data_IF_103756786101
#
_entry.id   IF_103756786101
#
_cell.length_a   1.000
_cell.length_b   1.000
_cell.length_c   1.000
_cell.angle_alpha   90.00
_cell.angle_beta   90.00
_cell.angle_gamma   90.00
#
_symmetry.space_group_name_H-M   'P 1'
#
loop_
_entity.id
_entity.type
_entity.pdbx_description
1 polymer ?
#
# COMPACT_ATOMS: atom_id res chain seq x y z
N UNK A 1 11.43 11.24 8.77
CA UNK A 1 10.58 10.45 8.00
C UNK A 1 11.37 9.16 7.51
N UNK A 2 11.44 8.25 7.62
CA UNK A 2 12.54 7.18 7.06
C UNK A 2 11.30 6.40 5.60
N UNK A 3 11.52 6.68 4.16
CA UNK A 3 10.72 5.73 3.22
C UNK A 3 11.49 4.58 2.94
N UNK A 4 10.52 3.90 2.99
CA UNK A 4 10.51 2.44 3.07
C UNK A 4 11.33 1.98 1.11
N UNK A 5 12.42 1.19 0.76
CA UNK A 5 12.77 0.92 -0.21
C UNK A 5 11.89 0.21 -0.92
N UNK A 6 10.93 0.50 -1.98
CA UNK A 6 10.15 0.15 -2.65
C UNK A 6 10.99 -0.29 -3.93
N UNK A 7 12.15 -0.01 -4.39
CA UNK A 7 12.43 -0.66 -5.18
C UNK A 7 12.83 -2.17 -5.35
N UNK A 8 13.12 -2.64 -3.95
CA UNK A 8 13.12 -4.39 -3.49
C UNK A 8 11.54 -4.45 -2.93
N UNK A 9 10.88 -4.07 -3.01
CA UNK A 9 9.92 -4.61 -2.15
C UNK A 9 9.12 -5.44 -3.13
N UNK A 10 7.49 -5.98 -2.67
CA UNK A 10 6.56 -6.27 -3.83
C UNK A 10 5.34 -5.80 -3.32
N UNK A 11 5.82 -4.15 -2.72
CA UNK A 11 4.53 -3.32 -2.70
C UNK A 11 4.34 -2.00 -3.73
N UNK A 12 3.74 -2.16 -4.60
CA UNK A 12 3.58 -0.86 -5.62
C UNK A 12 3.07 -0.17 -4.85
N UNK A 13 2.29 0.13 -4.50
CA UNK A 13 1.55 1.20 -4.04
C UNK A 13 1.20 1.33 -1.97
N UNK A 14 1.27 2.45 -1.06
CA UNK A 14 0.89 1.93 -0.11
C UNK A 14 0.61 3.36 0.15
N UNK A 15 -1.10 3.20 0.87
CA UNK A 15 -1.76 4.83 1.40
C UNK A 15 -2.26 4.36 2.74
N UNK A 16 -1.31 4.93 3.48
CA UNK A 16 -2.06 5.46 4.78
C UNK A 16 -2.53 6.45 5.54
N UNK A 17 -4.18 6.43 5.45
CA UNK A 17 -5.33 6.88 5.86
C UNK A 17 -5.94 7.16 7.07
N UNK A 18 -5.86 8.52 7.75
CA UNK A 18 -6.48 8.03 9.17
C UNK A 18 -6.30 9.46 10.03
N UNK A 19 -7.21 9.46 11.44
CA UNK A 19 -7.73 10.72 12.10
C UNK A 19 -6.41 10.14 12.92
N UNK A 20 -5.63 11.98 13.32
CA UNK A 20 -5.07 11.89 14.37
C UNK A 20 -6.31 11.11 16.05
N UNK A 21 -5.71 10.43 16.60
CA UNK A 21 -6.35 9.93 18.00
C UNK A 21 -6.92 11.00 19.16
N UNK A 22 -5.96 12.32 18.89
CA UNK A 22 -5.60 13.13 20.31
C UNK A 22 -6.22 14.66 19.47
N UNK A 23 -6.79 15.42 20.08
CA UNK A 23 -7.08 16.65 19.56
C UNK A 23 -5.37 17.81 19.93
N UNK A 24 -4.68 18.32 19.07
CA UNK A 24 -3.53 18.19 18.74
C UNK A 24 -3.64 19.89 18.22
N UNK A 25 -3.96 20.93 18.93
CA UNK A 25 -3.94 22.28 18.56
C UNK A 25 -2.92 23.08 17.66
N UNK A 26 -1.61 22.64 17.75
CA UNK A 26 -0.55 22.68 17.09
C UNK A 26 -0.29 22.26 15.88
N UNK A 27 -1.34 21.33 15.37
CA UNK A 27 -1.59 20.74 14.09
C UNK A 27 -2.57 21.01 13.27
N UNK A 28 -3.37 21.37 14.05
CA UNK A 28 -4.99 22.00 13.60
C UNK A 28 -4.56 23.26 11.98
N UNK A 29 -4.11 23.93 12.53
CA UNK A 29 -3.57 25.26 10.98
C UNK A 29 -2.67 24.68 10.11
N UNK A 30 -2.07 22.99 9.94
CA UNK A 30 -1.92 22.46 9.43
C UNK A 30 -2.95 21.74 8.37
N UNK A 31 -3.90 21.09 9.47
CA UNK A 31 -4.96 20.31 8.67
C UNK A 31 -6.26 20.51 8.65
N UNK A 32 -6.19 22.03 8.74
CA UNK A 32 -7.47 23.11 8.42
C UNK A 32 -7.77 23.34 7.03
N UNK A 33 -7.22 23.40 5.91
CA UNK A 33 -6.90 23.55 4.74
C UNK A 33 -6.09 22.08 4.20
N UNK A 34 -7.47 22.01 3.32
CA UNK A 34 -6.74 20.92 2.34
C UNK A 34 -5.83 21.26 1.35
N UNK A 35 -4.24 20.52 1.51
CA UNK A 35 -3.88 20.54 0.70
C UNK A 35 -3.29 19.14 0.86
N UNK A 36 -2.36 19.19 -1.03
CA UNK A 36 -1.71 18.10 -1.52
C UNK A 36 -0.44 18.19 -1.95
N UNK A 37 0.26 17.93 -1.46
CA UNK A 37 1.66 17.86 -1.90
C UNK A 37 2.50 16.42 -2.36
N UNK A 38 3.26 16.35 -2.99
CA UNK A 38 4.02 15.33 -4.07
C UNK A 38 5.47 15.69 -3.77
N UNK A 39 6.19 14.80 -3.61
CA UNK A 39 7.44 14.80 -3.94
C UNK A 39 8.23 13.70 -4.39
N UNK A 40 8.87 13.59 -5.18
CA UNK A 40 9.73 12.48 -6.09
C UNK A 40 11.20 12.31 -5.81
N UNK A 41 11.28 10.81 -5.37
CA UNK A 41 12.59 10.33 -5.39
C UNK A 41 13.04 9.34 -5.86
N UNK A 42 14.53 9.06 -6.40
CA UNK A 42 14.81 7.74 -6.98
C UNK A 42 15.50 6.79 -6.04
N UNK A 43 15.04 5.39 -5.68
CA UNK A 43 15.64 4.66 -5.16
C UNK A 43 16.25 3.59 -5.89
N UNK A 44 17.81 3.55 -6.41
CA UNK A 44 18.48 3.21 -7.52
C UNK A 44 17.61 3.64 -8.61
N UNK A 45 17.16 2.47 -9.74
CA UNK A 45 16.28 2.88 -10.75
C UNK A 45 14.83 3.19 -10.92
N UNK A 46 14.08 2.79 -9.49
CA UNK A 46 13.23 3.04 -9.46
C UNK A 46 12.60 3.87 -8.95
N UNK A 47 11.53 5.10 -9.48
CA UNK A 47 11.28 6.42 -9.17
C UNK A 47 10.17 6.13 -8.00
N UNK A 48 10.47 6.53 -7.10
CA UNK A 48 8.78 6.80 -5.71
C UNK A 48 8.36 8.06 -5.33
N UNK A 49 7.29 7.84 -5.85
CA UNK A 49 6.43 9.62 -5.45
C UNK A 49 5.84 9.46 -3.83
N UNK A 50 6.24 10.20 -3.54
CA UNK A 50 5.72 10.43 -1.78
C UNK A 50 4.57 11.61 -1.67
N UNK A 51 3.13 10.92 -1.40
CA UNK A 51 2.20 12.42 -1.15
C UNK A 51 2.11 12.39 -0.12
N UNK A 52 1.91 13.82 0.50
CA UNK A 52 1.14 13.96 1.75
C UNK A 52 -0.52 15.10 1.24
N UNK A 53 -1.61 14.00 2.37
CA UNK A 53 -2.59 15.15 2.32
C UNK A 53 -2.76 15.40 3.36
N UNK A 54 -2.93 16.68 3.79
CA UNK A 54 -3.75 17.34 5.32
C UNK A 54 -4.97 17.92 4.40
N UNK A 55 -5.67 18.22 5.95
CA UNK A 55 -7.04 18.12 5.73
C UNK A 55 -7.91 17.73 4.72
N UNK A 56 -9.24 17.62 4.81
CA UNK A 56 -9.99 17.14 4.22
C UNK A 56 -11.65 17.07 4.87
N UNK A 57 -11.64 15.71 5.01
CA UNK A 57 -12.98 15.02 5.63
C UNK A 57 -13.17 15.43 7.04
N UNK A 58 -12.31 15.81 7.77
CA UNK A 58 -11.87 16.29 8.77
C UNK A 58 -10.77 17.36 9.10
N UNK A 59 -10.73 18.33 10.36
CA UNK A 59 -9.56 18.77 10.68
C UNK A 59 -8.68 18.17 11.47
N UNK A 60 -8.86 16.47 11.38
CA UNK A 60 -7.78 15.78 11.69
C UNK A 60 -7.34 14.45 11.18
N UNK A 61 -7.64 15.05 9.50
CA UNK A 61 -7.25 14.05 8.62
C UNK A 61 -5.53 13.75 8.05
N UNK A 62 -4.84 12.91 8.09
CA UNK A 62 -3.98 12.85 7.71
C UNK A 62 -3.15 11.69 7.10
N UNK A 63 -3.33 12.54 5.97
CA UNK A 63 -3.28 10.97 4.56
C UNK A 63 -1.33 10.89 4.48
N UNK A 64 -1.02 10.27 3.89
CA UNK A 64 0.35 9.39 2.94
C UNK A 64 0.22 8.27 2.34
N UNK A 65 0.72 8.83 0.83
CA UNK A 65 0.93 8.09 -0.02
C UNK A 65 2.00 7.74 -0.16
N UNK A 66 2.62 6.59 -0.57
CA UNK A 66 4.13 6.35 -1.26
C UNK A 66 3.97 5.17 -2.68
N UNK A 67 4.07 5.24 -3.71
CA UNK A 67 4.62 4.85 -4.71
C UNK A 67 4.92 4.51 -5.95
N UNK A 68 5.42 3.38 -6.83
CA UNK A 68 6.15 3.46 -7.53
C UNK A 68 5.69 4.08 -8.98
N UNK A 69 6.12 5.09 -9.49
CA UNK A 69 5.90 5.51 -11.27
C UNK A 69 5.08 4.94 -11.35
N UNK A 70 5.02 3.08 -11.64
CA UNK A 70 5.31 2.34 -12.46
C UNK A 70 3.51 1.76 -11.97
N UNK A 71 3.31 2.15 -10.70
CA UNK A 71 1.77 1.82 -9.82
C UNK A 71 0.77 3.03 -10.99
N UNK A 72 1.26 3.91 -11.16
CA UNK A 72 0.28 4.64 -12.30
C UNK A 72 0.46 4.72 -13.68
N UNK A 73 -0.50 4.74 -14.45
CA UNK A 73 -0.14 4.58 -15.61
C UNK A 73 0.56 5.74 -16.20
N UNK A 74 1.09 5.74 -17.66
CA UNK A 74 2.41 6.78 -18.25
C UNK A 74 1.74 7.92 -18.22
N UNK A 75 0.13 8.10 -18.21
CA UNK A 75 -0.34 9.61 -18.55
C UNK A 75 -0.69 10.13 -17.40
N UNK A 76 -0.58 9.04 -16.24
CA UNK A 76 -1.40 10.19 -15.14
C UNK A 76 -0.39 10.15 -13.65
N UNK A 77 0.62 9.49 -13.81
CA UNK A 77 1.81 10.21 -12.98
C UNK A 77 1.99 11.28 -12.57
N UNK A 78 1.62 11.29 -10.93
CA UNK A 78 1.55 12.69 -10.48
C UNK A 78 2.51 13.21 -10.29
N UNK A 79 2.79 15.07 -11.07
CA UNK A 79 4.26 15.92 -11.01
C UNK A 79 4.16 16.29 -9.69
N UNK A 80 5.46 16.01 -9.08
CA UNK A 80 6.06 16.97 -7.94
C UNK A 80 5.62 17.64 -7.62
N UNK A 81 5.29 18.46 -6.67
CA UNK A 81 5.36 20.46 -6.26
C UNK A 81 5.87 20.46 -5.53
N UNK A 82 6.70 19.97 -4.55
CA UNK A 82 7.75 19.85 -3.50
C UNK A 82 9.00 19.02 -3.48
N UNK A 83 9.71 19.06 -2.45
CA UNK A 83 10.35 18.27 -2.50
C UNK A 83 10.64 16.90 -1.53
N UNK A 84 11.46 16.29 -1.25
CA UNK A 84 11.52 15.45 0.55
C UNK A 84 11.56 15.84 1.65
N UNK A 85 12.74 16.61 1.05
CA UNK A 85 12.88 17.45 2.61
C UNK A 85 12.03 18.19 3.08
N UNK A 86 10.56 19.02 2.28
CA UNK A 86 9.47 19.77 2.84
C UNK A 86 8.57 18.75 3.37
N UNK A 87 8.64 17.18 2.30
CA UNK A 87 7.92 16.92 2.89
C UNK A 87 7.88 16.24 4.07
N UNK A 88 9.50 15.82 4.62
CA UNK A 88 9.84 15.03 6.13
C UNK A 88 9.98 16.31 7.23
N UNK A 89 9.82 17.74 6.75
CA UNK A 89 9.63 18.78 7.67
C UNK A 89 8.39 18.47 8.34
N UNK A 90 7.32 18.72 7.52
CA UNK A 90 5.95 18.29 7.21
C UNK A 90 5.58 17.32 8.32
N UNK A 91 6.23 16.07 8.18
CA UNK A 91 6.02 14.94 8.82
C UNK A 91 6.74 14.69 10.24
N UNK A 92 7.50 15.15 10.46
CA UNK A 92 8.34 15.83 12.05
C UNK A 92 7.32 16.28 12.89
N UNK A 93 6.42 17.20 12.15
CA UNK A 93 5.64 17.98 13.20
C UNK A 93 4.14 17.06 13.59
N UNK A 94 3.98 15.87 12.81
CA UNK A 94 2.82 14.72 13.10
C UNK A 94 4.04 13.70 14.09
N UNK A 95 5.12 13.44 14.64
CA UNK A 95 6.44 12.89 15.71
C UNK A 95 5.16 12.66 16.67
N UNK A 96 5.38 11.32 16.99
CA UNK A 96 4.74 10.88 18.71
C UNK A 96 3.34 10.51 18.44
N UNK A 97 2.79 11.59 17.38
CA UNK A 97 0.90 11.82 17.74
C UNK A 97 0.35 9.84 17.19
N UNK A 98 -0.09 9.42 17.97
CA UNK A 98 -1.46 8.12 17.70
C UNK A 98 -2.41 8.76 16.47
N UNK A 99 -2.21 7.87 15.72
CA UNK A 99 -3.32 7.72 14.26
C UNK A 99 -3.80 6.16 14.44
N UNK A 100 -5.52 6.44 14.12
CA UNK A 100 -6.05 5.29 13.81
C UNK A 100 -5.91 5.62 12.33
N UNK A 101 -5.32 5.06 11.78
CA UNK A 101 -5.07 4.42 10.27
C UNK A 101 -5.37 3.42 9.46
N UNK A 102 -6.44 3.25 8.43
CA UNK A 102 -6.48 2.68 7.40
C UNK A 102 -5.27 2.78 6.37
N UNK A 103 -5.30 1.55 6.26
CA UNK A 103 -3.95 0.78 5.08
C UNK A 103 -4.61 0.64 3.82
N UNK A 104 -4.04 1.20 2.79
CA UNK A 104 -4.68 -0.22 1.64
C UNK A 104 -2.59 -0.23 0.71
N UNK A 105 -2.98 -1.38 1.02
CA UNK A 105 -1.32 -1.55 0.15
C UNK A 105 -1.67 -2.47 -1.23
N UNK A 106 -1.15 -2.09 -2.55
CA UNK A 106 -1.23 -2.50 -3.47
C UNK A 106 -0.07 -3.36 -3.84
N UNK A 107 -0.34 -4.55 -4.62
CA UNK A 107 0.97 -5.51 -4.77
C UNK A 107 0.41 -6.18 -6.30
N UNK A 108 1.92 -6.82 -7.12
CA UNK A 108 1.48 -7.46 -8.46
C UNK A 108 2.68 -8.22 -8.48
N UNK A 109 1.67 -10.06 -8.66
CA UNK A 109 2.18 -11.21 -8.46
C UNK A 109 1.77 -12.02 -10.12
N UNK A 110 3.08 -11.92 -10.32
CA UNK A 110 2.86 -13.48 -11.84
C UNK A 110 2.08 -14.33 -11.54
N UNK A 111 0.98 -14.92 -12.25
CA UNK A 111 -0.08 -15.91 -11.62
C UNK A 111 0.58 -17.28 -11.51
N UNK A 112 1.90 -17.76 -11.98
CA UNK A 112 3.07 -18.97 -11.76
C UNK A 112 3.27 -18.46 -10.78
N UNK A 113 3.34 -17.47 -9.67
CA UNK A 113 4.35 -17.57 -8.56
C UNK A 113 2.76 -17.72 -7.68
N UNK A 114 1.71 -18.09 -7.83
CA UNK A 114 0.70 -18.11 -6.92
C UNK A 114 0.89 -19.16 -6.46
N UNK A 115 0.27 -19.90 -5.12
CA UNK A 115 0.59 -21.12 -4.67
C UNK A 115 -0.51 -21.87 -5.64
N UNK A 116 -0.12 -22.99 -6.32
CA UNK A 116 -1.15 -23.89 -6.81
C UNK A 116 -2.57 -24.30 -6.32
N UNK A 117 -2.66 -24.52 -5.06
CA UNK A 117 -3.56 -24.61 -3.98
C UNK A 117 -4.47 -23.57 -3.47
N UNK A 118 -3.58 -22.18 -3.75
CA UNK A 118 -4.13 -20.74 -3.69
C UNK A 118 -5.36 -20.61 -4.36
N UNK A 119 -6.02 -19.88 -3.48
CA UNK A 119 -7.05 -19.43 -3.54
C UNK A 119 -7.24 -18.66 -4.98
N UNK A 120 -6.48 -17.61 -5.26
CA UNK A 120 -6.38 -16.56 -5.85
C UNK A 120 -6.17 -17.20 -7.51
N UNK A 121 -4.88 -17.90 -7.46
CA UNK A 121 -5.27 -19.19 -8.32
C UNK A 121 -6.10 -20.20 -9.25
N UNK A 122 -6.21 -20.72 -8.17
CA UNK A 122 -7.80 -21.79 -8.67
C UNK A 122 -9.25 -21.02 -9.12
N UNK A 123 -8.87 -19.87 -8.87
CA UNK A 123 -10.00 -18.59 -9.23
C UNK A 123 -9.90 -18.58 -10.70
N UNK A 124 -8.79 -17.85 -11.06
CA UNK A 124 -8.47 -17.66 -12.01
C UNK A 124 -7.94 -18.55 -13.50
N UNK A 125 -8.48 -20.01 -12.87
CA UNK A 125 -8.20 -20.84 -14.20
C UNK A 125 -9.04 -20.79 -15.08
N UNK A 126 -8.98 -21.35 -16.28
CA UNK A 126 -9.91 -21.67 -17.36
C UNK A 126 -11.00 -22.31 -16.78
N UNK A 127 -12.07 -22.58 -16.74
CA UNK A 127 -13.24 -23.42 -16.39
C UNK A 127 -13.53 -23.59 -18.13
N UNK A 128 -13.67 -25.13 -18.25
CA UNK A 128 -13.94 -24.92 -20.05
C UNK A 128 -14.77 -26.04 -20.13
N UNK A 129 -16.51 -25.75 -20.50
CA UNK A 129 -17.22 -27.04 -21.25
C UNK A 129 -17.90 -26.71 -21.93
N UNK A 130 -17.01 -27.99 -23.29
CA UNK A 130 -17.12 -27.55 -24.59
C UNK A 130 -16.81 -26.42 -25.18
N UNK A 131 -17.20 -25.70 -26.10
CA UNK A 131 -16.85 -24.22 -26.56
C UNK A 131 -16.90 -23.32 -24.76
N UNK A 132 -17.49 -23.80 -23.88
CA UNK A 132 -17.85 -22.35 -23.37
C UNK A 132 -15.85 -22.54 -22.53
N UNK A 133 -15.95 -21.39 -22.46
CA UNK A 133 -14.61 -20.96 -21.22
C UNK A 133 -15.13 -19.81 -20.45
N UNK A 134 -14.66 -20.19 -19.42
CA UNK A 134 -15.35 -19.09 -18.34
C UNK A 134 -13.74 -19.01 -17.49
N UNK A 135 -13.45 -17.80 -17.17
CA UNK A 135 -12.62 -17.39 -16.37
C UNK A 135 -12.77 -15.82 -14.98
N UNK A 136 -12.82 -16.32 -13.81
CA UNK A 136 -13.05 -15.06 -12.85
C UNK A 136 -11.53 -13.99 -12.91
N UNK A 137 -12.26 -12.65 -13.17
CA UNK A 137 -11.01 -12.12 -13.62
C UNK A 137 -10.85 -11.03 -12.17
N UNK A 138 -11.45 -10.76 -11.45
CA UNK A 138 -11.86 -9.83 -10.28
C UNK A 138 -12.79 -10.83 -9.07
N UNK A 139 -12.05 -10.86 -7.87
CA UNK A 139 -12.74 -11.36 -6.50
C UNK A 139 -12.12 -10.59 -5.19
N UNK A 140 -12.96 -10.59 -4.55
CA UNK A 140 -12.39 -10.29 -3.03
C UNK A 140 -13.01 -10.66 -1.89
N UNK A 141 -12.41 -10.66 -0.54
CA UNK A 141 -12.67 -11.38 0.45
C UNK A 141 -12.51 -10.45 2.05
N UNK A 142 -13.82 -10.22 2.37
CA UNK A 142 -13.73 -9.83 3.67
C UNK A 142 -13.65 -10.34 4.74
N UNK A 143 -12.68 -10.12 6.16
CA UNK A 143 -12.23 -11.11 6.63
C UNK A 143 -12.75 -10.56 7.89
N UNK A 144 -12.84 -11.15 9.41
CA UNK A 144 -13.82 -10.72 10.71
C UNK A 144 -12.50 -11.22 11.54
N UNK A 145 -12.36 -10.21 12.36
CA UNK A 145 -11.06 -10.53 13.70
C UNK A 145 -10.19 -11.41 13.11
N UNK A 146 -9.88 -10.92 11.85
CA UNK A 146 -8.02 -10.59 11.64
C UNK A 146 -7.53 -9.55 11.65
N UNK A 147 -6.01 -9.68 11.09
CA UNK A 147 -5.19 -8.41 11.60
C UNK A 147 -5.88 -7.76 10.14
N UNK A 148 -6.03 -8.24 8.85
CA UNK A 148 -6.70 -7.91 7.71
C UNK A 148 -8.01 -8.00 7.30
N UNK A 149 -8.50 -6.56 7.08
CA UNK A 149 -10.48 -6.53 6.87
C UNK A 149 -10.60 -6.89 5.79
N UNK A 150 -9.76 -6.90 4.69
CA UNK A 150 -9.99 -7.57 3.03
C UNK A 150 -8.99 -7.08 2.17
N UNK A 151 -8.71 -8.08 1.71
CA UNK A 151 -8.34 -7.97 0.14
C UNK A 151 -9.21 -8.50 -1.26
N UNK A 152 -9.05 -7.51 -2.34
CA UNK A 152 -9.59 -8.06 -3.67
C UNK A 152 -8.40 -8.25 -4.58
N UNK A 153 -8.76 -8.69 -5.72
CA UNK A 153 -7.50 -9.44 -6.26
C UNK A 153 -8.03 -8.75 -8.10
N UNK A 154 -7.61 -8.23 -8.80
CA UNK A 154 -7.61 -8.24 -10.69
C UNK A 154 -6.73 -8.85 -11.36
N UNK A 155 -6.98 -9.64 -12.19
CA UNK A 155 -6.20 -10.04 -13.31
C UNK A 155 -5.40 -9.28 -14.47
N UNK A 156 -4.56 -8.39 -14.50
CA UNK A 156 -4.16 -7.33 -15.26
C UNK A 156 -4.05 -7.75 -17.12
N UNK A 157 -5.23 -7.19 -17.95
CA UNK A 157 -5.25 -7.66 -19.17
C UNK A 157 -4.21 -8.11 -19.71
N UNK A 158 -3.48 -9.29 -20.48
CA UNK A 158 -2.42 -8.97 -21.56
C UNK A 158 -1.31 -9.30 -20.84
N UNK A 159 -1.45 -9.29 -19.18
CA UNK A 159 0.28 -9.05 -18.44
C UNK A 159 0.60 -10.85 -17.76
N UNK A 160 -0.59 -11.80 -17.54
CA UNK A 160 -0.17 -12.85 -16.93
C UNK A 160 0.15 -12.55 -15.30
N UNK A 161 -0.42 -11.78 -14.80
CA UNK A 161 -0.18 -11.25 -13.38
C UNK A 161 -2.20 -10.79 -12.99
N UNK A 162 -1.53 -10.83 -11.61
CA UNK A 162 -2.76 -10.74 -10.50
C UNK A 162 -2.48 -9.04 -9.66
N UNK A 163 -3.03 -8.12 -9.91
CA UNK A 163 -2.90 -7.06 -8.58
C UNK A 163 -3.74 -7.61 -7.70
N UNK A 164 -3.16 -7.36 -6.32
CA UNK A 164 -4.02 -7.63 -5.17
C UNK A 164 -3.88 -5.96 -4.35
N UNK A 165 -4.73 -5.96 -4.10
CA UNK A 165 -5.06 -4.80 -2.78
C UNK A 165 -5.67 -5.11 -1.30
N UNK A 166 -4.80 -5.20 -0.56
CA UNK A 166 -5.02 -5.18 0.93
C UNK A 166 -5.43 -4.33 1.67
N UNK A 167 -6.62 -4.56 2.48
CA UNK A 167 -7.21 -3.40 3.01
C UNK A 167 -7.22 -3.63 4.25
N UNK A 168 -6.84 -3.27 5.55
CA UNK A 168 -6.67 -2.91 7.09
C UNK A 168 -6.67 -1.67 7.98
N UNK A 169 -7.55 -1.59 9.03
CA UNK A 169 -6.91 -0.49 10.14
C UNK A 169 -6.55 -0.97 11.54
N UNK A 170 -5.27 0.14 11.75
CA UNK A 170 -4.60 0.02 12.47
C UNK A 170 -4.35 0.83 13.28
N UNK A 171 -4.11 0.98 14.83
CA UNK A 171 -3.87 1.91 16.23
C UNK A 171 -2.34 2.42 15.89
N UNK A 172 -1.80 3.24 15.30
CA UNK A 172 -0.29 3.42 15.46
C UNK A 172 0.29 4.45 15.84
N UNK A 173 1.59 4.62 15.67
CA UNK A 173 1.89 6.18 16.37
C UNK A 173 3.44 6.40 14.88
N UNK A 174 2.82 7.95 14.61
CA UNK A 174 3.96 8.29 13.75
C UNK A 174 5.23 8.56 14.27
N UNK A 175 6.32 8.36 14.33
CA UNK A 175 7.65 8.17 13.97
C UNK A 175 8.43 7.74 12.84
N UNK A 176 9.71 7.66 13.18
CA UNK A 176 10.65 7.54 11.72
C UNK A 176 10.55 6.52 11.05
N UNK A 177 10.36 5.42 11.62
CA UNK A 177 10.07 4.01 10.80
C UNK A 177 8.20 3.61 10.59
N UNK A 178 7.51 4.72 10.90
CA UNK A 178 6.21 4.40 10.71
C UNK A 178 6.05 3.81 9.14
N UNK A 179 5.84 4.78 7.82
CA UNK A 179 5.77 4.22 6.62
C UNK A 179 6.55 2.62 6.27
N UNK A 180 8.08 2.58 7.10
CA UNK A 180 8.45 1.40 7.05
C UNK A 180 7.60 -0.18 7.67
N UNK A 181 7.44 -0.28 8.52
CA UNK A 181 6.75 -0.92 9.54
C UNK A 181 4.67 -0.73 9.05
N UNK A 182 3.97 0.01 8.05
CA UNK A 182 3.80 -0.23 7.66
C UNK A 182 3.53 -1.48 5.91
N UNK A 183 4.55 -0.99 4.86
CA UNK A 183 4.99 -1.65 3.88
C UNK A 183 5.48 -3.14 4.59
N UNK A 184 6.08 -3.43 5.68
CA UNK A 184 6.42 -4.38 5.78
C UNK A 184 5.54 -5.52 6.52
N UNK A 185 4.52 -5.02 7.21
CA UNK A 185 3.67 -5.59 7.90
C UNK A 185 2.19 -5.59 6.38
N UNK A 186 2.12 -4.90 5.37
CA UNK A 186 1.55 -5.42 4.01
C UNK A 186 2.24 -6.57 3.38
N UNK A 187 3.22 -6.28 3.29
CA UNK A 187 4.22 -7.64 2.53
C UNK A 187 3.97 -8.82 3.59
N UNK A 188 4.11 -8.75 4.82
CA UNK A 188 3.86 -9.83 6.01
C UNK A 188 2.54 -10.69 5.58
N UNK A 189 1.22 -9.47 5.53
CA UNK A 189 -0.23 -10.54 5.22
C UNK A 189 -0.37 -10.81 3.54
N UNK A 190 0.51 -9.58 2.81
CA UNK A 190 0.43 -10.48 1.33
C UNK A 190 1.16 -11.62 1.43
N UNK A 191 2.01 -12.06 1.82
CA UNK A 191 2.69 -13.31 2.25
C UNK A 191 1.74 -14.20 2.45
N UNK A 192 1.47 -14.11 3.20
CA UNK A 192 0.60 -15.03 4.26
C UNK A 192 -0.66 -14.95 3.51
N UNK A 193 -1.56 -14.23 2.87
CA UNK A 193 -2.81 -14.47 2.51
C UNK A 193 -2.98 -15.10 1.33
N UNK A 194 -1.99 -14.56 0.24
CA UNK A 194 -1.94 -14.23 -1.19
C UNK A 194 -0.87 -15.31 -1.37
N UNK A 195 0.52 -15.33 -1.12
CA UNK A 195 1.59 -16.62 -1.36
C UNK A 195 1.31 -17.55 -0.89
N UNK A 196 0.86 -17.56 0.44
CA UNK A 196 1.18 -18.79 1.53
C UNK A 196 2.42 -18.97 1.88
N UNK A 197 3.13 -17.82 2.03
CA UNK A 197 4.47 -18.10 2.91
C UNK A 197 4.46 -17.08 3.89
N UNK A 198 4.73 -18.04 5.24
CA UNK A 198 5.25 -16.98 6.39
C UNK A 198 6.50 -16.22 5.93
N UNK A 199 6.81 -14.93 6.31
CA UNK A 199 8.04 -14.50 6.34
C UNK A 199 9.00 -14.99 7.44
N UNK A 200 9.49 -16.00 7.07
CA UNK A 200 10.30 -16.91 8.11
C UNK A 200 11.39 -17.78 7.52
N UNK A 201 11.78 -17.95 6.32
CA UNK A 201 12.92 -18.24 5.86
C UNK A 201 13.66 -16.75 4.63
N UNK A 202 14.58 -16.39 5.40
CA UNK A 202 15.87 -15.69 4.71
C UNK A 202 16.57 -17.01 4.35
N UNK A 203 16.56 -16.79 3.23
CA UNK A 203 17.52 -18.10 2.23
C UNK A 203 18.86 -17.60 3.05
N UNK A 204 19.06 -18.64 4.02
CA UNK A 204 20.53 -19.03 4.51
C UNK A 204 21.19 -19.63 3.52
N UNK A 205 22.11 -18.69 2.50
CA UNK A 205 22.96 -19.13 1.41
C UNK A 205 23.68 -19.90 1.90
N UNK A 206 23.79 -21.30 1.60
CA UNK A 206 24.97 -22.30 1.83
C UNK A 206 25.47 -22.70 0.37
#
# INVERSE_FOLDING_TARGET
MRIPNLSTSECLNLTACGELAEDRPELAKYLAKKSRIVATLMQGETQVLVGVISGGYSEKHFHVDIARSSFFPASRIPKATTSIEEIEELYRRFEGVKVQVSIIATFEVPIADLPENGLIRGLTQDFRSGDLGMRLLRGGIDIRGGALESFDWEVQRGLERVRVTIEAQRSETIDDNYLVRLVEWSEIQFGLMVKGVSSGKTKTHS
#
